data_IF_870614357398
#
_entry.id   IF_870614357398
#
_cell.length_a   1.000
_cell.length_b   1.000
_cell.length_c   1.000
_cell.angle_alpha   90.00
_cell.angle_beta   90.00
_cell.angle_gamma   90.00
#
_symmetry.space_group_name_H-M   'P 1'
#
loop_
_entity.id
_entity.type
_entity.pdbx_description
1 polymer ?
#
# COMPACT_ATOMS: atom_id res chain seq x y z
N UNK A 1 19.37 -39.17 76.52
CA UNK A 1 18.58 -39.65 77.72
C UNK A 1 18.06 -38.51 78.46
N UNK A 2 16.43 -38.54 78.59
CA UNK A 2 15.68 -37.52 78.78
C UNK A 2 15.06 -36.38 78.26
N UNK A 3 14.04 -35.93 77.27
CA UNK A 3 12.78 -36.30 77.66
C UNK A 3 12.12 -35.37 78.73
N UNK A 4 10.93 -34.60 78.19
CA UNK A 4 9.90 -34.11 78.70
C UNK A 4 9.98 -32.40 78.49
N UNK A 5 8.57 -31.48 78.58
CA UNK A 5 7.56 -31.65 78.66
C UNK A 5 7.15 -30.22 78.77
N UNK A 6 5.54 -30.42 78.39
CA UNK A 6 4.64 -29.29 78.53
C UNK A 6 5.35 -27.72 78.58
N UNK A 7 4.22 -26.43 78.49
CA UNK A 7 2.62 -26.28 78.32
C UNK A 7 2.35 -25.13 77.69
N UNK A 8 1.93 -24.73 76.47
CA UNK A 8 0.59 -24.07 76.15
C UNK A 8 0.07 -23.18 76.21
N UNK A 9 -0.58 -22.47 75.78
CA UNK A 9 -1.77 -21.67 75.35
C UNK A 9 -1.98 -19.79 75.66
N UNK A 10 -2.69 -19.24 75.36
CA UNK A 10 -4.00 -18.37 74.73
C UNK A 10 -3.76 -17.30 74.91
N UNK A 11 -4.31 -16.12 74.37
CA UNK A 11 -4.72 -15.01 74.43
C UNK A 11 -4.63 -13.69 73.63
N UNK A 12 -5.31 -13.90 72.52
CA UNK A 12 -5.06 -13.07 71.47
C UNK A 12 -6.12 -11.63 72.04
N UNK A 13 -5.89 -10.54 70.75
CA UNK A 13 -7.08 -9.34 70.44
C UNK A 13 -6.03 -8.37 70.39
N UNK A 14 -5.35 -7.75 69.02
CA UNK A 14 -6.23 -6.51 67.99
C UNK A 14 -5.60 -5.18 68.34
N UNK A 15 -5.27 -4.39 67.33
CA UNK A 15 -5.56 -3.84 65.87
C UNK A 15 -4.77 -3.22 65.89
N UNK A 16 -4.21 -2.87 64.41
CA UNK A 16 -4.46 -1.37 64.03
C UNK A 16 -2.96 -0.87 63.55
N UNK A 17 -3.13 -1.33 61.97
CA UNK A 17 -2.60 -0.01 61.29
C UNK A 17 -0.87 -0.35 60.80
N UNK A 18 -0.31 -0.75 59.71
CA UNK A 18 1.30 -0.74 58.92
C UNK A 18 1.35 0.60 57.78
N UNK A 19 2.22 0.79 57.95
CA UNK A 19 2.94 1.29 56.68
C UNK A 19 2.73 2.46 56.17
N UNK A 20 3.38 3.72 56.29
CA UNK A 20 4.00 4.69 55.38
C UNK A 20 5.43 5.00 56.06
N UNK A 21 6.82 4.46 55.36
CA UNK A 21 7.92 4.55 55.55
C UNK A 21 8.66 5.34 54.42
N UNK A 22 9.19 6.34 54.09
CA UNK A 22 9.82 7.28 52.74
C UNK A 22 11.03 6.63 52.78
N UNK A 23 11.43 6.30 51.40
CA UNK A 23 12.26 6.19 51.34
C UNK A 23 12.51 6.93 49.17
N UNK A 24 13.72 7.64 49.60
CA UNK A 24 14.04 8.17 48.19
C UNK A 24 14.75 7.38 47.45
N UNK A 25 14.15 7.07 45.86
CA UNK A 25 14.71 6.51 44.76
C UNK A 25 14.96 7.65 43.52
N UNK A 26 15.99 8.36 42.97
CA UNK A 26 16.35 8.90 41.99
C UNK A 26 15.49 8.26 40.72
N UNK A 27 13.80 8.43 40.32
CA UNK A 27 13.38 8.19 39.56
C UNK A 27 13.86 8.04 38.23
N UNK A 28 14.75 7.30 37.24
CA UNK A 28 14.72 7.59 36.17
C UNK A 28 13.82 8.27 34.98
N UNK A 29 14.10 10.05 35.10
CA UNK A 29 13.77 10.54 33.95
C UNK A 29 13.39 9.61 32.74
N UNK A 30 12.32 8.62 32.46
CA UNK A 30 12.12 8.51 31.10
C UNK A 30 11.68 10.00 30.27
N UNK A 31 12.34 10.00 29.67
CA UNK A 31 12.37 11.52 28.43
C UNK A 31 11.20 10.88 27.98
N UNK A 32 10.15 11.39 28.35
CA UNK A 32 8.77 11.44 27.24
C UNK A 32 9.30 11.90 26.02
N UNK A 33 9.55 10.81 24.84
CA UNK A 33 9.75 11.12 23.83
C UNK A 33 8.44 12.48 23.34
N UNK A 34 8.93 13.32 22.31
CA UNK A 34 7.94 14.03 22.13
C UNK A 34 6.88 12.82 21.50
N UNK A 35 5.66 13.28 21.33
CA UNK A 35 4.47 12.57 20.48
C UNK A 35 4.64 12.97 18.84
N UNK A 36 5.79 12.48 18.45
CA UNK A 36 5.90 12.62 16.80
C UNK A 36 5.14 12.02 16.25
N UNK A 37 4.13 12.85 15.50
CA UNK A 37 3.08 12.07 14.71
C UNK A 37 3.91 10.95 13.63
N UNK A 38 3.28 10.38 13.35
CA UNK A 38 4.15 9.17 12.81
C UNK A 38 4.14 9.83 11.23
N UNK A 39 5.05 9.36 10.72
CA UNK A 39 5.64 9.78 9.58
C UNK A 39 4.51 8.95 8.17
N UNK A 40 3.95 10.11 7.04
CA UNK A 40 2.89 9.97 6.24
C UNK A 40 4.31 9.49 5.11
N UNK A 41 3.97 8.86 4.11
CA UNK A 41 4.92 8.60 3.35
C UNK A 41 3.86 9.08 2.18
N UNK A 42 2.49 9.13 1.60
CA UNK A 42 1.51 9.81 1.06
C UNK A 42 0.18 8.93 1.39
N UNK A 43 -1.01 9.13 0.48
CA UNK A 43 -2.16 8.68 0.24
C UNK A 43 -2.51 8.31 -1.13
N UNK A 44 -3.38 7.05 -1.32
CA UNK A 44 -3.75 7.21 -2.94
C UNK A 44 -5.33 7.23 -2.31
N UNK A 45 -5.70 7.63 -3.52
CA UNK A 45 -7.36 8.17 -3.59
C UNK A 45 -7.96 7.37 -4.67
N UNK A 46 -9.04 6.72 -4.76
CA UNK A 46 -9.89 5.69 -5.27
C UNK A 46 -10.64 7.21 -6.61
N UNK A 47 -10.38 7.26 -7.53
CA UNK A 47 -11.11 8.00 -8.79
C UNK A 47 -12.14 7.56 -8.81
N UNK A 48 -13.57 8.15 -9.41
CA UNK A 48 -14.87 8.16 -9.60
C UNK A 48 -15.67 7.51 -8.71
N UNK A 49 -15.60 8.30 -7.62
CA UNK A 49 -16.59 8.29 -6.38
C UNK A 49 -17.00 9.75 -5.64
N UNK A 50 -16.01 10.91 -6.17
CA UNK A 50 -16.64 11.85 -5.84
C UNK A 50 -15.76 11.81 -3.96
N UNK A 51 -15.21 11.13 -3.71
CA UNK A 51 -14.16 11.09 -2.46
C UNK A 51 -14.79 9.94 -1.68
N UNK A 52 -16.49 8.94 -1.69
CA UNK A 52 -16.68 8.48 -0.63
C UNK A 52 -17.02 6.88 -1.78
N UNK A 53 -16.96 5.76 -1.27
CA UNK A 53 -17.40 4.79 -2.19
C UNK A 53 -18.70 4.83 -2.10
N UNK A 54 -19.56 4.05 -2.92
CA UNK A 54 -21.09 4.03 -3.04
C UNK A 54 -21.61 3.15 -1.60
N UNK A 55 -21.17 2.29 -0.90
CA UNK A 55 -21.39 1.49 0.16
C UNK A 55 -20.53 2.34 1.38
N UNK A 56 -20.28 3.16 1.30
CA UNK A 56 -19.43 4.25 2.21
C UNK A 56 -18.10 3.00 2.60
N UNK A 57 -17.08 3.73 3.28
CA UNK A 57 -16.14 3.11 3.62
C UNK A 57 -15.90 2.30 4.54
N UNK A 58 -15.52 0.78 4.71
CA UNK A 58 -15.41 0.19 5.65
C UNK A 58 -14.31 -0.75 5.44
N UNK A 59 -13.64 -0.43 7.01
CA UNK A 59 -12.31 -1.78 7.15
C UNK A 59 -11.18 -0.95 6.17
N UNK A 60 -10.68 -1.96 5.42
CA UNK A 60 -9.73 -2.23 4.15
C UNK A 60 -9.84 -1.46 3.06
N UNK A 61 -11.91 -1.45 2.57
CA UNK A 61 -12.37 -0.94 1.50
C UNK A 61 -12.59 0.27 1.49
N UNK A 62 -11.42 1.60 1.24
CA UNK A 62 -12.45 3.31 1.64
C UNK A 62 -11.59 3.70 0.32
N UNK A 63 -12.19 4.63 -0.22
CA UNK A 63 -11.75 5.74 -0.81
C UNK A 63 -10.84 6.54 -0.99
N UNK A 64 -10.02 6.38 0.56
CA UNK A 64 -8.78 6.98 0.41
C UNK A 64 -7.77 6.25 1.32
N UNK A 65 -6.48 5.89 1.37
CA UNK A 65 -5.80 5.25 2.01
C UNK A 65 -4.28 5.90 2.06
N UNK A 66 -4.35 6.54 3.42
CA UNK A 66 -3.17 6.97 4.20
C UNK A 66 -2.17 6.23 4.58
N UNK A 67 -0.89 5.73 3.81
CA UNK A 67 0.52 5.20 3.84
C UNK A 67 1.37 6.12 5.22
N UNK A 68 1.43 5.29 5.89
CA UNK A 68 2.48 5.75 7.45
C UNK A 68 3.57 4.90 7.62
N UNK A 69 4.59 5.27 7.91
CA UNK A 69 5.72 4.53 8.30
C UNK A 69 5.40 3.71 9.24
N UNK A 70 5.82 2.16 9.55
CA UNK A 70 5.11 1.03 9.61
C UNK A 70 5.99 0.95 11.86
N UNK A 71 5.76 0.86 12.52
CA UNK A 71 6.42 0.98 13.51
C UNK A 71 7.69 -0.42 13.43
N UNK A 72 7.24 -1.50 12.87
CA UNK A 72 8.84 -2.24 12.37
C UNK A 72 8.97 -2.52 11.10
N UNK A 73 9.67 -2.47 10.23
CA UNK A 73 9.64 -2.36 8.71
C UNK A 73 9.61 -4.10 8.26
N UNK A 74 8.68 -4.13 6.95
CA UNK A 74 8.05 -4.89 6.34
C UNK A 74 8.02 -4.93 5.10
N UNK A 75 9.18 -3.93 4.52
CA UNK A 75 10.08 -4.11 3.26
C UNK A 75 10.74 -5.80 2.67
N UNK A 76 10.83 -5.58 1.70
CA UNK A 76 11.40 -7.00 0.97
C UNK A 76 12.33 -6.70 -0.13
N UNK A 77 13.61 -7.43 -0.06
CA UNK A 77 14.57 -7.36 -1.51
C UNK A 77 14.80 -8.81 -2.16
N UNK A 78 14.79 -8.77 -3.22
CA UNK A 78 15.15 -10.04 -4.18
C UNK A 78 16.73 -10.20 -3.31
N UNK A 79 16.95 -11.70 -3.05
CA UNK A 79 17.76 -12.88 -2.49
C UNK A 79 18.34 -13.78 -3.23
N UNK A 80 18.44 -15.26 -3.04
CA UNK A 80 18.79 -16.21 -3.82
C UNK A 80 17.44 -16.29 -4.87
N UNK A 81 18.52 -17.23 -6.27
CA UNK A 81 17.58 -17.54 -7.12
C UNK A 81 17.90 -19.01 -7.06
N UNK A 82 16.65 -19.77 -7.06
CA UNK A 82 16.62 -21.26 -7.30
C UNK A 82 16.07 -21.65 -8.79
N UNK A 83 16.54 -22.64 -9.78
CA UNK A 83 16.02 -22.89 -10.79
C UNK A 83 15.54 -24.80 -10.38
N UNK A 84 14.45 -24.64 -10.24
CA UNK A 84 13.59 -25.42 -10.06
C UNK A 84 13.09 -26.64 -11.58
N UNK A 85 13.25 -28.23 -11.51
CA UNK A 85 12.42 -28.57 -12.97
C UNK A 85 11.28 -29.64 -12.00
N UNK A 86 11.07 -29.69 -10.89
CA UNK A 86 9.89 -30.46 -10.30
C UNK A 86 8.70 -29.16 -9.62
N UNK A 87 7.53 -29.25 -9.46
CA UNK A 87 6.51 -28.64 -9.19
C UNK A 87 6.47 -28.81 -7.43
N UNK A 88 6.66 -30.14 -6.80
CA UNK A 88 6.76 -30.23 -5.23
C UNK A 88 7.98 -29.55 -4.70
N UNK A 89 8.91 -29.31 -5.23
CA UNK A 89 10.39 -28.80 -4.81
C UNK A 89 9.73 -27.02 -4.97
N UNK A 90 9.12 -26.63 -5.96
CA UNK A 90 8.59 -25.22 -5.11
C UNK A 90 7.31 -24.65 -4.59
N UNK A 91 6.94 -26.19 -4.55
CA UNK A 91 6.26 -25.36 -2.95
C UNK A 91 7.00 -25.73 -1.71
N UNK A 92 8.15 -26.58 -1.79
CA UNK A 92 8.95 -26.75 -0.71
C UNK A 92 9.74 -25.18 -0.41
N UNK A 93 10.02 -24.51 -1.22
CA UNK A 93 10.70 -23.34 -1.27
C UNK A 93 9.92 -22.29 -0.83
N UNK A 94 8.81 -22.41 -0.78
CA UNK A 94 7.74 -21.24 -0.83
C UNK A 94 7.08 -21.56 1.01
N UNK A 95 7.40 -22.79 1.33
CA UNK A 95 7.12 -22.72 2.68
C UNK A 95 7.98 -22.70 3.83
N UNK A 96 9.14 -22.07 3.40
CA UNK A 96 10.09 -21.71 4.77
C UNK A 96 10.01 -20.08 4.87
N UNK A 97 8.82 -19.50 4.91
CA UNK A 97 8.05 -18.14 5.33
C UNK A 97 8.92 -17.22 4.81
N UNK A 98 9.41 -17.11 4.26
CA UNK A 98 10.05 -16.06 3.40
C UNK A 98 9.02 -15.79 2.39
N UNK A 99 9.63 -14.84 1.33
CA UNK A 99 8.72 -14.37 0.44
C UNK A 99 9.29 -14.72 -0.75
N UNK A 100 8.41 -14.88 -1.97
CA UNK A 100 8.79 -15.31 -3.28
C UNK A 100 8.37 -14.93 -4.39
N UNK A 101 8.95 -15.00 -5.16
CA UNK A 101 8.39 -14.80 -6.81
C UNK A 101 8.67 -16.06 -7.92
N UNK A 102 7.40 -16.74 -8.05
CA UNK A 102 7.86 -18.11 -9.08
C UNK A 102 7.32 -17.43 -10.56
N UNK A 103 8.69 -17.85 -11.16
CA UNK A 103 8.45 -17.51 -12.48
C UNK A 103 8.43 -19.00 -13.45
N UNK A 104 7.38 -19.75 -13.74
CA UNK A 104 6.82 -21.12 -14.39
C UNK A 104 7.15 -20.97 -15.87
N UNK A 105 8.42 -21.09 -16.17
CA UNK A 105 8.69 -21.03 -17.79
C UNK A 105 8.22 -22.13 -18.52
N UNK A 106 7.96 -23.28 -17.96
CA UNK A 106 7.51 -24.64 -18.61
C UNK A 106 6.86 -25.36 -17.48
N UNK A 107 6.08 -26.67 -17.78
CA UNK A 107 6.12 -27.51 -17.04
C UNK A 107 6.94 -28.11 -16.55
N UNK A 108 8.17 -28.02 -16.80
CA UNK A 108 9.29 -28.85 -16.14
C UNK A 108 10.12 -27.71 -15.75
N UNK A 109 10.45 -26.53 -15.71
CA UNK A 109 10.81 -25.56 -14.90
C UNK A 109 10.29 -24.37 -14.54
N UNK A 110 10.55 -24.03 -13.43
CA UNK A 110 10.27 -23.06 -12.75
C UNK A 110 11.69 -21.79 -12.04
N UNK A 111 11.51 -20.87 -12.10
CA UNK A 111 12.53 -20.21 -11.65
C UNK A 111 12.25 -19.17 -10.52
N UNK A 112 12.39 -19.98 -9.45
CA UNK A 112 11.92 -19.06 -7.81
C UNK A 112 12.96 -18.40 -7.52
N UNK A 113 12.42 -16.80 -6.96
CA UNK A 113 13.51 -15.79 -6.55
C UNK A 113 12.73 -15.67 -5.21
N UNK A 114 13.89 -15.89 -3.87
CA UNK A 114 13.60 -15.75 -2.83
C UNK A 114 13.94 -14.27 -2.43
N UNK A 115 12.54 -13.76 -1.17
CA UNK A 115 12.75 -11.99 -0.79
C UNK A 115 12.75 -12.10 0.27
N UNK A 116 14.71 -11.34 0.58
CA UNK A 116 14.22 -11.54 2.39
C UNK A 116 14.11 -10.14 3.03
N UNK A 117 13.58 -9.85 4.19
CA UNK A 117 13.52 -8.95 4.91
C UNK A 117 14.41 -7.30 4.63
N UNK A 118 14.06 -6.69 3.98
CA UNK A 118 14.61 -5.35 3.75
C UNK A 118 14.30 -3.67 5.22
N UNK A 119 15.68 -3.93 6.00
CA UNK A 119 15.06 -3.03 7.35
C UNK A 119 14.70 -1.48 6.67
N UNK A 120 15.27 -1.29 5.41
CA UNK A 120 14.94 -0.01 4.81
C UNK A 120 13.88 0.89 4.24
N UNK A 121 13.11 -0.37 3.89
CA UNK A 121 11.44 0.20 3.17
C UNK A 121 10.51 -0.54 4.30
N UNK A 122 9.56 -0.19 4.04
CA UNK A 122 7.96 -0.24 4.50
C UNK A 122 7.40 -0.94 2.89
N UNK A 123 6.56 -1.66 2.89
CA UNK A 123 5.62 -2.59 2.01
C UNK A 123 4.25 -2.12 2.30
N UNK A 124 3.26 -1.84 0.95
CA UNK A 124 1.95 -1.27 1.02
C UNK A 124 1.39 -2.47 0.06
N UNK A 125 0.22 -3.38 0.03
CA UNK A 125 -0.04 -4.29 -0.83
C UNK A 125 -1.81 -3.85 -1.03
N UNK A 126 -2.38 -3.25 -2.74
CA UNK A 126 -3.53 -3.08 -2.89
C UNK A 126 -3.82 -4.09 -3.81
N UNK A 127 -5.14 -4.29 -4.06
CA UNK A 127 -5.80 -5.84 -5.05
C UNK A 127 -7.14 -5.79 -4.36
N UNK A 128 -8.37 -6.41 -5.34
CA UNK A 128 -9.44 -7.01 -4.72
C UNK A 128 -9.49 -7.78 -3.63
N UNK A 129 -8.30 -8.70 -3.53
CA UNK A 129 -8.59 -9.42 -2.12
C UNK A 129 -8.75 -9.28 -1.14
N UNK A 130 -9.58 -9.50 0.02
CA UNK A 130 -10.04 -9.17 1.34
C UNK A 130 -8.88 -10.16 2.46
N UNK A 131 -7.64 -10.75 1.10
CA UNK A 131 -7.36 -11.43 2.83
C UNK A 131 -6.00 -10.91 3.17
N UNK A 132 -5.65 -11.27 4.79
CA UNK A 132 -4.57 -10.38 5.31
C UNK A 132 -3.30 -9.96 4.49
N UNK A 133 -2.77 -10.38 3.52
CA UNK A 133 -1.86 -9.78 2.67
C UNK A 133 -2.19 -8.16 2.34
N UNK A 134 -3.32 -7.79 1.64
CA UNK A 134 -4.05 -6.80 1.68
C UNK A 134 -3.91 -5.42 2.82
N UNK A 135 -3.39 -4.45 2.04
CA UNK A 135 -3.64 -3.14 3.21
C UNK A 135 -4.88 -2.52 2.59
N UNK A 136 -4.71 -2.46 1.36
CA UNK A 136 -5.74 -1.25 0.85
C UNK A 136 -6.78 -1.97 -0.52
N UNK A 137 -8.28 -2.56 0.26
CA UNK A 137 -8.75 -3.32 -0.84
C UNK A 137 -9.75 -2.45 -2.18
N UNK A 138 -9.40 -2.90 -3.27
CA UNK A 138 -9.78 -2.00 -4.20
C UNK A 138 -10.51 -2.85 -4.77
N UNK A 139 -12.35 -2.54 -5.13
CA UNK A 139 -13.18 -3.12 -6.49
C UNK A 139 -13.30 -2.22 -7.43
N UNK A 140 -13.65 -2.88 -8.44
CA UNK A 140 -14.20 -2.21 -10.00
C UNK A 140 -14.42 -1.23 -9.39
N UNK A 141 -14.27 0.34 -10.67
CA UNK A 141 -15.57 1.49 -10.26
C UNK A 141 -16.51 0.83 -11.48
N UNK A 142 -17.55 2.03 -10.33
CA UNK A 142 -19.00 1.48 -11.23
C UNK A 142 -19.13 3.03 -11.86
N UNK A 143 -19.14 2.48 -13.20
CA UNK A 143 -19.43 3.76 -14.09
C UNK A 143 -21.04 4.63 -13.64
N UNK A 144 -21.12 5.96 -13.31
CA UNK A 144 -22.17 6.82 -13.29
C UNK A 144 -23.19 6.93 -13.43
N UNK A 145 -23.07 6.11 -15.06
CA UNK A 145 -24.86 5.65 -15.65
C UNK A 145 -25.50 4.76 -15.23
N UNK A 146 -25.05 3.97 -14.22
CA UNK A 146 -25.67 2.62 -13.57
C UNK A 146 -26.11 2.81 -12.23
N UNK A 147 -26.26 4.11 -11.89
CA UNK A 147 -27.12 4.12 -10.63
C UNK A 147 -28.45 3.59 -10.12
N UNK A 148 -28.48 2.06 -10.59
CA UNK A 148 -29.68 1.87 -10.66
C UNK A 148 -29.05 0.59 -9.41
N UNK A 149 -30.19 0.36 -8.44
CA UNK A 149 -29.58 -0.30 -7.14
C UNK A 149 -28.84 -1.71 -7.20
N UNK A 150 -28.99 -2.83 -8.55
CA UNK A 150 -28.99 -3.99 -8.69
C UNK A 150 -27.57 -4.10 -9.73
N UNK A 151 -26.59 -3.37 -9.87
CA UNK A 151 -25.25 -3.91 -11.05
C UNK A 151 -24.63 -3.85 -9.95
N UNK A 152 -24.76 -5.00 -9.92
CA UNK A 152 -23.43 -6.03 -8.92
C UNK A 152 -22.22 -6.35 -10.28
N UNK A 153 -21.57 -5.82 -9.82
CA UNK A 153 -20.20 -6.45 -10.51
C UNK A 153 -19.44 -7.82 -10.22
N UNK A 154 -20.60 -8.51 -11.68
CA UNK A 154 -20.42 -9.82 -11.92
C UNK A 154 -18.88 -10.60 -12.22
N UNK A 155 -18.25 -9.61 -12.68
CA UNK A 155 -16.76 -10.04 -13.35
C UNK A 155 -15.96 -8.61 -12.68
N UNK A 156 -14.57 -8.99 -11.36
CA UNK A 156 -13.60 -7.90 -11.64
C UNK A 156 -12.52 -8.14 -12.36
N UNK A 157 -12.35 -7.10 -12.45
CA UNK A 157 -10.99 -7.35 -13.51
C UNK A 157 -9.62 -6.96 -13.08
N UNK A 158 -9.79 -6.13 -11.68
CA UNK A 158 -8.40 -6.03 -10.82
C UNK A 158 -8.19 -7.23 -10.25
N UNK A 159 -6.80 -7.63 -10.03
CA UNK A 159 -5.81 -8.34 -9.29
C UNK A 159 -6.65 -8.27 -8.15
N UNK A 160 -6.44 -9.76 -7.74
CA UNK A 160 -6.58 -10.24 -6.47
C UNK A 160 -5.33 -9.48 -5.29
N UNK A 161 -4.22 -9.59 -5.85
CA UNK A 161 -2.72 -8.84 -5.36
C UNK A 161 -2.39 -8.23 -6.29
N UNK A 162 -2.66 -6.93 -6.69
CA UNK A 162 -2.82 -5.76 -7.24
C UNK A 162 -1.20 -5.25 -7.62
N UNK A 163 -0.81 -4.85 -7.17
CA UNK A 163 0.51 -3.83 -6.63
C UNK A 163 1.43 -4.11 -5.37
N UNK A 164 2.15 -3.28 -5.43
CA UNK A 164 2.56 -3.22 -4.05
C UNK A 164 3.47 -1.51 -4.24
N UNK A 165 3.40 -0.55 -3.15
CA UNK A 165 3.45 0.48 -3.29
C UNK A 165 4.92 0.22 -1.96
N UNK A 166 6.33 0.31 -2.51
CA UNK A 166 7.18 0.46 -1.47
C UNK A 166 8.11 1.77 -0.87
N UNK A 167 7.78 2.17 0.30
CA UNK A 167 8.45 3.30 0.26
C UNK A 167 9.52 2.99 1.35
N UNK A 168 10.65 4.04 1.03
CA UNK A 168 12.10 4.04 2.06
C UNK A 168 12.07 4.64 3.42
N UNK A 169 11.89 3.75 3.83
CA UNK A 169 11.87 4.77 5.59
C UNK A 169 12.51 6.05 6.03
N UNK A 170 14.04 6.09 5.62
CA UNK A 170 14.69 7.23 5.54
C UNK A 170 14.38 8.45 4.72
N UNK A 171 14.68 9.52 4.87
CA UNK A 171 14.40 10.63 3.82
C UNK A 171 14.67 10.59 2.67
N UNK A 172 14.78 11.36 1.55
CA UNK A 172 13.15 11.76 1.35
C UNK A 172 11.85 10.75 1.22
N UNK A 173 12.22 9.56 1.86
CA UNK A 173 10.99 8.60 1.51
C UNK A 173 10.40 8.19 0.10
N UNK A 174 10.77 8.29 -0.50
CA UNK A 174 10.70 7.79 -1.93
C UNK A 174 9.42 6.78 -1.98
N UNK A 175 8.67 6.72 -2.56
CA UNK A 175 7.71 5.79 -2.79
C UNK A 175 7.77 5.05 -4.37
N UNK A 176 7.57 4.25 -4.43
CA UNK A 176 7.69 3.43 -5.96
C UNK A 176 7.06 2.33 -5.56
N UNK A 177 6.13 1.90 -6.93
CA UNK A 177 5.26 0.76 -7.27
C UNK A 177 6.03 -0.32 -8.09
N UNK A 178 5.32 -1.21 -8.10
CA UNK A 178 5.67 -2.50 -8.33
C UNK A 178 4.38 -3.29 -8.83
N UNK A 179 3.98 -4.08 -10.10
CA UNK A 179 3.04 -4.72 -10.42
C UNK A 179 2.79 -6.15 -9.58
N UNK A 180 1.64 -6.93 -9.48
CA UNK A 180 1.66 -7.73 -8.46
C UNK A 180 1.70 -7.36 -6.88
N UNK A 181 1.21 -8.36 -6.06
CA UNK A 181 0.90 -8.57 -4.70
C UNK A 181 1.68 -9.86 -4.01
N UNK A 182 2.13 -10.17 -3.17
CA UNK A 182 2.81 -11.74 -2.82
C UNK A 182 1.22 -11.86 -2.13
N UNK A 183 0.70 -13.05 -2.05
CA UNK A 183 -0.69 -13.76 -1.27
C UNK A 183 -0.48 -14.38 0.07
N UNK A 184 -1.20 -15.02 0.52
CA UNK A 184 -1.19 -15.51 1.64
C UNK A 184 -0.40 -15.95 2.02
N UNK A 185 0.32 -16.90 0.83
CA UNK A 185 1.41 -17.81 1.28
C UNK A 185 3.40 -17.48 0.89
N UNK A 186 2.82 -15.23 0.99
CA UNK A 186 4.03 -15.14 1.22
C UNK A 186 4.38 -14.96 -1.05
N UNK A 187 3.69 -15.29 -1.82
CA UNK A 187 4.30 -15.93 -3.29
C UNK A 187 4.17 -15.05 -4.20
N UNK A 188 4.55 -14.36 -4.81
CA UNK A 188 3.52 -13.56 -6.53
C UNK A 188 4.21 -15.23 -7.11
N UNK A 189 2.81 -15.41 -8.24
CA UNK A 189 2.67 -16.64 -9.23
C UNK A 189 2.86 -15.77 -10.31
N UNK A 190 3.83 -16.46 -11.20
CA UNK A 190 3.42 -15.71 -12.81
C UNK A 190 3.93 -17.24 -13.46
N UNK A 191 2.75 -17.55 -14.00
CA UNK A 191 1.87 -18.83 -14.85
C UNK A 191 2.78 -18.73 -16.17
N UNK A 192 2.49 -19.75 -17.11
CA UNK A 192 3.52 -20.15 -17.84
C UNK A 192 2.80 -18.92 -19.53
N UNK A 193 1.50 -18.87 -18.94
CA UNK A 193 0.91 -17.77 -20.19
C UNK A 193 1.42 -16.35 -19.39
N UNK A 194 2.16 -15.91 -18.41
CA UNK A 194 2.63 -14.38 -18.23
C UNK A 194 3.85 -13.99 -19.09
N UNK A 195 4.12 -13.00 -19.48
CA UNK A 195 5.55 -12.21 -20.46
C UNK A 195 6.27 -12.16 -19.14
N UNK A 196 7.68 -13.20 -19.25
CA UNK A 196 8.65 -13.39 -18.28
C UNK A 196 9.52 -12.95 -19.51
N UNK A 197 11.29 -12.90 -18.48
CA UNK A 197 12.36 -12.86 -19.35
C UNK A 197 13.57 -11.96 -18.45
N UNK A 198 14.97 -12.28 -19.25
CA UNK A 198 15.95 -12.21 -18.16
C UNK A 198 16.02 -10.71 -18.57
N UNK A 199 16.29 -9.49 -17.34
CA UNK A 199 16.78 -8.18 -18.08
C UNK A 199 18.04 -8.41 -18.52
N UNK A 200 18.43 -6.91 -19.01
CA UNK A 200 19.85 -7.14 -18.99
C UNK A 200 21.07 -7.46 -18.31
N UNK A 201 20.53 -7.18 -17.01
CA UNK A 201 21.20 -7.47 -15.61
C UNK A 201 21.16 -8.66 -15.49
N UNK A 202 20.42 -9.76 -15.85
CA UNK A 202 20.55 -11.30 -15.82
C UNK A 202 19.50 -11.55 -15.14
N UNK A 203 19.21 -10.97 -14.41
CA UNK A 203 17.84 -10.79 -13.32
C UNK A 203 16.36 -11.12 -13.82
N UNK A 204 15.86 -12.39 -13.68
CA UNK A 204 14.25 -12.69 -13.71
C UNK A 204 13.46 -11.47 -13.63
N UNK A 205 12.51 -11.00 -14.67
CA UNK A 205 10.76 -9.96 -14.13
C UNK A 205 10.06 -10.61 -15.32
N UNK A 206 8.98 -9.87 -15.29
CA UNK A 206 7.68 -10.37 -16.11
C UNK A 206 6.91 -9.71 -15.58
N UNK A 207 5.65 -9.66 -16.57
CA UNK A 207 4.39 -8.88 -16.67
C UNK A 207 3.11 -9.64 -16.05
N UNK A 208 2.61 -9.03 -15.24
CA UNK A 208 0.88 -9.71 -14.59
C UNK A 208 0.17 -9.84 -15.92
N UNK A 209 -0.74 -10.54 -15.81
CA UNK A 209 -1.72 -10.89 -16.73
C UNK A 209 -2.14 -9.50 -17.46
N UNK A 210 -2.89 -8.95 -16.77
CA UNK A 210 -3.31 -7.21 -16.81
C UNK A 210 -2.67 -6.34 -17.11
N UNK A 211 -1.50 -6.38 -15.91
CA UNK A 211 -0.73 -5.42 -16.15
C UNK A 211 -1.01 -4.04 -15.23
N UNK A 212 -0.14 -3.59 -14.64
CA UNK A 212 -0.33 -2.24 -13.66
C UNK A 212 0.40 -0.85 -14.33
N UNK A 213 -1.09 -0.18 -14.63
CA UNK A 213 -0.18 0.96 -15.53
C UNK A 213 -0.18 2.09 -14.66
N UNK A 214 0.62 2.96 -14.49
CA UNK A 214 1.48 4.13 -14.39
C UNK A 214 1.28 5.78 -15.19
N UNK A 215 0.90 6.60 -15.10
CA UNK A 215 1.26 7.77 -15.72
C UNK A 215 1.16 8.80 -14.96
N UNK A 216 2.62 9.94 -15.06
CA UNK A 216 2.99 10.64 -14.41
C UNK A 216 2.52 11.78 -15.23
N UNK A 217 1.57 13.21 -14.66
CA UNK A 217 1.40 13.94 -15.42
C UNK A 217 2.52 15.16 -15.84
N UNK A 218 2.52 15.41 -16.77
CA UNK A 218 4.01 16.39 -17.48
C UNK A 218 3.81 17.85 -16.72
N UNK A 219 4.72 18.21 -15.96
CA UNK A 219 4.45 19.43 -15.37
C UNK A 219 4.37 19.43 -14.37
N UNK A 220 4.13 18.08 -13.38
CA UNK A 220 4.20 17.99 -11.79
C UNK A 220 2.24 17.97 -11.65
N UNK A 221 2.07 18.33 -10.45
CA UNK A 221 0.28 18.34 -10.39
C UNK A 221 -0.06 19.39 -9.35
N UNK A 222 -0.20 20.31 -10.63
CA UNK A 222 -0.56 21.72 -10.93
C UNK A 222 -1.46 22.37 -12.31
N UNK A 223 -1.85 23.48 -12.21
CA UNK A 223 -2.76 23.87 -12.64
C UNK A 223 -2.65 23.83 -14.53
N UNK A 224 -0.85 24.05 -14.67
CA UNK A 224 -0.20 24.13 -15.98
C UNK A 224 -0.14 22.40 -16.33
N UNK A 225 -0.30 21.36 -15.93
CA UNK A 225 -0.23 20.02 -15.73
C UNK A 225 -0.98 19.65 -17.22
N UNK A 226 -0.12 18.51 -18.28
CA UNK A 226 -0.45 18.08 -19.07
C UNK A 226 -0.43 16.43 -19.09
N UNK A 227 -1.40 15.92 -19.50
CA UNK A 227 -1.45 14.04 -19.77
C UNK A 227 0.19 13.83 -19.85
N UNK A 228 0.31 12.78 -19.22
CA UNK A 228 1.45 12.31 -19.26
C UNK A 228 1.37 11.47 -20.39
N UNK A 229 2.41 9.98 -20.24
CA UNK A 229 2.05 9.07 -21.17
C UNK A 229 2.05 7.65 -20.16
N UNK A 230 1.00 6.87 -20.51
CA UNK A 230 0.97 5.64 -19.55
C UNK A 230 2.20 4.86 -19.79
N UNK A 231 3.00 3.87 -19.43
CA UNK A 231 3.37 2.73 -18.74
C UNK A 231 2.81 1.65 -17.81
N UNK A 232 3.55 0.50 -18.16
CA UNK A 232 3.33 -0.08 -17.74
C UNK A 232 4.37 -0.65 -16.85
N UNK A 233 4.37 -0.78 -15.56
CA UNK A 233 5.43 -1.44 -14.30
C UNK A 233 5.61 -2.94 -14.23
N UNK A 234 6.71 -3.41 -14.34
CA UNK A 234 6.91 -4.52 -14.14
C UNK A 234 6.97 -5.44 -12.84
N UNK A 235 7.22 -6.82 -12.23
CA UNK A 235 7.02 -7.21 -11.27
C UNK A 235 8.42 -6.51 -10.12
N UNK A 236 9.34 -7.06 -11.25
CA UNK A 236 10.96 -6.09 -10.46
C UNK A 236 10.98 -4.44 -10.52
N UNK A 237 9.41 -3.66 -11.16
CA UNK A 237 9.54 -2.40 -11.27
C UNK A 237 10.38 -2.01 -12.47
N UNK A 238 10.92 -2.34 -13.35
CA UNK A 238 11.07 -1.54 -14.68
C UNK A 238 10.02 -1.22 -15.04
N UNK A 239 10.23 0.16 -15.82
CA UNK A 239 8.88 0.43 -16.62
C UNK A 239 9.39 0.26 -18.20
N UNK A 240 7.99 -0.07 -18.75
CA UNK A 240 7.87 -0.93 -20.45
C UNK A 240 6.43 0.44 -20.87
N UNK A 241 6.94 0.65 -21.98
CA UNK A 241 5.65 0.86 -22.91
C UNK A 241 4.52 -0.30 -23.30
N UNK A 242 3.21 0.55 -23.18
CA UNK A 242 2.06 -0.08 -23.07
C UNK A 242 2.29 -1.62 -24.07
N UNK A 243 1.55 -2.68 -24.08
CA UNK A 243 1.37 -3.60 -25.19
C UNK A 243 0.35 -2.91 -26.21
N UNK A 244 0.53 -3.74 -26.76
CA UNK A 244 -0.39 -3.10 -28.23
C UNK A 244 -1.53 -3.60 -27.66
N UNK A 245 -2.42 -4.62 -26.86
CA UNK A 245 -3.45 -4.28 -26.57
C UNK A 245 -3.85 -5.07 -24.72
N UNK A 246 -4.58 -4.35 -24.10
CA UNK A 246 -4.39 -4.71 -22.74
C UNK A 246 -4.61 -6.61 -22.77
N UNK A 247 -3.73 -7.19 -21.50
CA UNK A 247 -3.61 -8.10 -21.17
C UNK A 247 -3.00 -9.03 -22.47
N UNK A 248 -2.04 -8.39 -23.38
CA UNK A 248 -1.86 -8.93 -24.68
C UNK A 248 -0.39 -10.05 -24.13
N UNK A 249 0.31 -10.75 -24.46
CA UNK A 249 1.38 -11.34 -23.90
C UNK A 249 2.56 -11.00 -24.38
N UNK A 250 2.63 -10.02 -25.62
CA UNK A 250 3.86 -9.36 -26.08
C UNK A 250 3.98 -8.15 -25.05
N UNK A 251 5.51 -8.47 -24.45
CA UNK A 251 5.63 -6.97 -23.66
C UNK A 251 5.98 -6.14 -24.69
N UNK A 252 6.06 -4.62 -23.99
CA UNK A 252 6.40 -3.46 -24.64
C UNK A 252 7.60 -3.50 -24.60
N UNK A 253 8.34 -2.26 -25.19
CA UNK A 253 9.49 -1.62 -24.78
C UNK A 253 9.79 -1.32 -23.62
N UNK A 254 11.10 -1.27 -23.04
CA UNK A 254 12.07 -1.66 -22.19
C UNK A 254 12.10 0.83 -22.00
N UNK A 255 11.40 0.91 -21.16
CA UNK A 255 11.91 2.47 -21.38
C UNK A 255 12.94 2.62 -20.11
N UNK A 256 13.84 3.24 -20.30
CA UNK A 256 15.54 3.26 -19.43
C UNK A 256 15.66 4.56 -18.71
N UNK A 257 14.98 5.42 -19.67
CA UNK A 257 15.00 6.98 -18.47
C UNK A 257 13.70 7.23 -18.08
N UNK A 258 13.21 6.30 -17.65
CA UNK A 258 11.59 6.09 -17.08
C UNK A 258 11.80 5.07 -15.34
N UNK A 259 11.08 5.62 -14.76
CA UNK A 259 11.41 4.91 -13.19
C UNK A 259 10.12 4.51 -12.40
N UNK A 260 10.03 3.93 -11.76
CA UNK A 260 8.56 3.51 -11.07
C UNK A 260 8.49 4.19 -9.51
N UNK A 261 9.18 5.30 -9.64
CA UNK A 261 9.08 6.45 -8.36
C UNK A 261 7.72 7.11 -8.77
N UNK A 262 6.85 6.85 -8.06
CA UNK A 262 5.76 7.83 -7.44
C UNK A 262 5.99 8.89 -7.51
N UNK A 263 4.91 9.86 -8.28
CA UNK A 263 5.47 11.29 -8.42
C UNK A 263 3.99 11.88 -8.05
N UNK A 264 4.09 12.84 -7.26
CA UNK A 264 2.82 13.92 -7.01
C UNK A 264 2.03 13.98 -7.85
N UNK A 265 0.60 13.22 -7.90
CA UNK A 265 -0.41 13.51 -8.98
C UNK A 265 -0.01 12.23 -9.92
N UNK A 266 0.92 11.14 -9.32
CA UNK A 266 0.30 9.60 -10.58
C UNK A 266 -0.57 9.08 -10.54
N UNK A 267 -1.30 8.45 -11.92
CA UNK A 267 -2.28 7.76 -11.71
C UNK A 267 -1.81 6.42 -11.60
N UNK A 268 -2.14 5.65 -10.84
CA UNK A 268 -1.91 3.80 -11.23
C UNK A 268 -3.51 3.42 -11.91
N UNK A 269 -3.48 2.36 -12.60
CA UNK A 269 -4.35 1.91 -13.30
C UNK A 269 -3.93 0.53 -12.98
N UNK A 270 -5.50 0.14 -12.30
CA UNK A 270 -5.17 -1.49 -11.49
C UNK A 270 -6.12 -3.07 -12.67
N UNK A 271 -6.26 -1.96 -13.69
CA UNK A 271 -7.49 -2.87 -14.48
C UNK A 271 -8.82 -2.83 -13.76
N UNK A 272 -9.66 -1.56 -13.77
CA UNK A 272 -10.31 -1.98 -13.41
C UNK A 272 -10.66 -0.24 -12.49
N UNK A 273 -9.54 -0.07 -11.94
CA UNK A 273 -10.26 1.02 -10.94
C UNK A 273 -8.75 2.27 -11.21
N UNK A 274 -8.65 3.08 -11.42
CA UNK A 274 -7.98 4.28 -11.32
C UNK A 274 -7.53 4.92 -9.57
N UNK A 275 -6.40 5.13 -9.52
CA UNK A 275 -5.98 5.54 -7.59
C UNK A 275 -5.13 6.59 -8.73
N UNK A 276 -5.62 7.67 -7.67
CA UNK A 276 -4.72 8.95 -7.40
C UNK A 276 -3.44 8.46 -6.22
N UNK A 277 -2.42 8.43 -6.92
CA UNK A 277 -1.11 8.81 -5.67
C UNK A 277 -0.81 10.85 -5.17
N UNK A 278 -0.84 10.82 -4.17
CA UNK A 278 -0.82 12.32 -3.29
C UNK A 278 0.80 12.02 -2.74
N UNK A 279 1.66 12.83 -2.61
CA UNK A 279 3.01 12.63 -1.90
C UNK A 279 2.59 13.48 -0.63
N UNK A 280 2.85 13.04 0.81
CA UNK A 280 2.64 13.93 2.13
C UNK A 280 2.92 15.23 1.36
N UNK A 281 3.86 15.80 0.83
CA UNK A 281 4.33 17.51 0.60
C UNK A 281 3.07 17.66 -0.44
N UNK A 282 2.60 17.04 -1.32
CA UNK A 282 1.58 17.39 -2.18
C UNK A 282 0.08 17.33 -1.55
N UNK A 283 -0.12 16.85 -0.35
CA UNK A 283 -1.09 16.58 0.65
C UNK A 283 -1.31 18.06 1.62
N UNK A 284 0.06 18.79 1.88
CA UNK A 284 -0.07 20.02 2.46
C UNK A 284 -0.32 20.57 2.13
N UNK A 285 -0.07 20.97 0.86
CA UNK A 285 -0.43 21.90 -0.26
C UNK A 285 -1.93 21.91 -0.85
N UNK A 286 -2.13 20.99 0.04
CA UNK A 286 -3.85 20.73 -0.62
C UNK A 286 -4.86 21.77 -0.17
N UNK A 287 -5.92 22.28 -0.90
CA UNK A 287 -6.79 23.77 -0.48
C UNK A 287 -7.07 22.81 0.49
N UNK A 288 -7.94 23.93 1.64
CA UNK A 288 -8.47 23.66 2.96
C UNK A 288 -9.62 24.04 2.80
N UNK A 289 -10.76 23.24 3.64
CA UNK A 289 -11.91 23.96 3.47
C UNK A 289 -12.43 25.23 3.87
N UNK A 290 -11.43 25.74 4.27
CA UNK A 290 -11.20 27.63 4.79
C UNK A 290 -10.99 28.01 3.67
N UNK A 291 -9.85 27.67 3.09
CA UNK A 291 -9.64 28.19 1.66
C UNK A 291 -10.50 28.52 0.41
N UNK A 292 -11.23 27.03 0.49
CA UNK A 292 -12.66 26.98 -0.38
C UNK A 292 -13.54 28.04 -0.09
N UNK A 293 -13.85 28.15 1.13
CA UNK A 293 -14.93 28.94 1.80
C UNK A 293 -14.15 30.38 1.73
N UNK A 294 -13.15 30.62 1.54
CA UNK A 294 -12.61 32.29 0.87
C UNK A 294 -12.62 32.66 -0.37
N UNK A 295 -12.09 31.50 -1.47
CA UNK A 295 -12.61 31.56 -2.68
C UNK A 295 -14.26 31.50 -3.35
N UNK A 296 -14.69 31.15 -2.31
CA UNK A 296 -16.71 30.73 -2.69
C UNK A 296 -17.10 32.64 -2.39
N UNK A 297 -16.54 33.27 -1.21
CA UNK A 297 -16.85 34.51 -0.73
C UNK A 297 -16.15 35.48 -1.52
N UNK A 298 -14.91 35.34 -2.03
CA UNK A 298 -14.59 36.52 -2.88
C UNK A 298 -15.58 36.43 -4.36
N UNK A 299 -15.71 35.32 -4.65
CA UNK A 299 -16.34 34.90 -6.16
C UNK A 299 -17.97 35.98 -5.70
N UNK A 300 -18.56 35.42 -4.57
CA UNK A 300 -20.05 36.00 -4.37
C UNK A 300 -19.44 37.86 -4.46
N UNK A 301 -19.00 38.25 -3.46
CA UNK A 301 -18.21 39.58 -3.63
C UNK A 301 -18.18 40.30 -4.98
N UNK A 302 -17.73 39.52 -6.09
CA UNK A 302 -17.47 39.57 -7.53
C UNK A 302 -18.89 39.80 -7.92
N UNK A 303 -19.98 39.81 -7.80
CA UNK A 303 -21.40 39.95 -8.12
C UNK A 303 -21.83 39.63 -9.68
N UNK A 304 -20.35 38.23 -9.80
CA UNK A 304 -20.97 37.41 -11.36
C UNK A 304 -22.43 37.22 -11.86
N UNK A 305 -22.48 38.58 -13.02
CA UNK A 305 -23.92 38.32 -13.51
C UNK A 305 -24.57 37.04 -13.63
N UNK A 306 -25.16 36.39 -13.23
CA UNK A 306 -25.75 35.54 -13.99
C UNK A 306 -27.15 35.16 -14.80
N UNK A 307 -27.14 34.42 -16.16
CA UNK A 307 -28.67 34.57 -17.21
C UNK A 307 -29.63 34.19 -16.51
N UNK A 308 -29.80 33.34 -15.39
CA UNK A 308 -30.52 32.18 -14.76
C UNK A 308 -31.52 33.17 -13.20
N UNK A 309 -30.59 34.36 -12.56
CA UNK A 309 -31.31 35.12 -11.54
C UNK A 309 -30.65 34.75 -10.35
N UNK A 310 -29.83 33.73 -10.59
CA UNK A 310 -29.02 33.57 -8.94
C UNK A 310 -27.70 34.44 -8.73
N UNK A 311 -27.73 34.67 -7.81
CA UNK A 311 -26.56 35.93 -7.14
C UNK A 311 -25.84 35.77 -6.14
N UNK A 312 -25.71 34.54 -5.63
CA UNK A 312 -24.24 33.75 -4.81
C UNK A 312 -24.54 32.37 -5.16
N UNK A 313 -23.22 31.77 -4.89
CA UNK A 313 -22.76 30.27 -4.38
C UNK A 313 -23.37 30.35 -3.37
N UNK A 314 -24.12 29.13 -3.17
CA UNK A 314 -24.13 28.61 -2.09
C UNK A 314 -23.17 27.91 -0.83
#
# INVERSE_FOLDING_TARGET
ARSGLASAADGTVATGDLAAALMFSPSQEEHCAPNKEPVKYGELVVLGYNGSLPNGDRGRRKSRFALYKRPKANGVKPSTVHVISTPQASKAISCKGQHSISYTLSRNQTVVVEYTHDKDTDMFQVGRSTESPIDFVVTDTLSGSQNNDETQITQSTISRFACRIVCDRSPPYTARIFAAGFDSSKNIFLGEKAAKWKNPDGHMDGLTTNGVLVMHPKGGFTEESKPGVWREISVCGDVYTLRETRSAQQRGKLVENETNVLQDGSLIDLCGATLLWRTADGLFHTPTQKHIEALRQEINAARPQCPVGLNTLA
#
